data_IF_397555512737
#
_entry.id   IF_397555512737
#
_cell.length_a   1.000
_cell.length_b   1.000
_cell.length_c   1.000
_cell.angle_alpha   90.00
_cell.angle_beta   90.00
_cell.angle_gamma   90.00
#
_symmetry.space_group_name_H-M   'P 1'
#
loop_
_entity.id
_entity.type
_entity.pdbx_description
1 polymer ?
#
# COMPACT_ATOMS: atom_id res chain seq x y z
N UNK A 1 -24.73 54.90 0.03
CA UNK A 1 -24.95 53.21 0.19
C UNK A 1 -24.11 52.95 -0.95
N UNK A 2 -24.03 52.86 -2.33
CA UNK A 2 -23.31 52.16 -3.64
C UNK A 2 -22.14 51.58 -3.15
N UNK A 3 -21.18 53.09 -2.77
CA UNK A 3 -19.91 53.14 -2.64
C UNK A 3 -19.37 52.37 -1.31
N UNK A 4 -19.89 51.96 -0.84
CA UNK A 4 -19.67 51.42 0.85
C UNK A 4 -19.94 50.05 0.54
N UNK A 5 -21.03 49.65 -0.18
CA UNK A 5 -21.05 48.01 -0.66
C UNK A 5 -20.00 47.46 -1.19
N UNK A 6 -19.66 48.26 -2.43
CA UNK A 6 -18.57 48.04 -3.45
C UNK A 6 -16.89 48.13 -2.49
N UNK A 7 -17.25 48.67 -1.53
CA UNK A 7 -15.90 48.79 -0.71
C UNK A 7 -16.22 47.28 0.10
N UNK A 8 -16.94 46.67 0.56
CA UNK A 8 -17.21 45.81 1.24
C UNK A 8 -16.74 44.51 0.60
N UNK A 9 -17.31 44.25 -0.47
CA UNK A 9 -17.25 43.64 -1.18
C UNK A 9 -16.03 43.68 -2.08
N UNK A 10 -15.00 44.40 -2.00
CA UNK A 10 -13.40 44.21 -2.29
C UNK A 10 -12.59 43.52 -1.10
N UNK A 11 -12.78 43.54 0.12
CA UNK A 11 -13.02 43.62 1.17
C UNK A 11 -12.78 41.73 1.35
N UNK A 12 -13.95 41.44 1.08
CA UNK A 12 -14.47 40.20 1.17
C UNK A 12 -14.02 38.99 0.19
N UNK A 13 -13.60 39.48 -0.89
CA UNK A 13 -13.08 39.52 -1.95
C UNK A 13 -11.43 39.09 -1.88
N UNK A 14 -10.67 40.17 -1.18
CA UNK A 14 -9.43 40.29 -0.37
C UNK A 14 -8.99 38.84 0.41
N UNK A 15 -10.13 38.93 1.20
CA UNK A 15 -10.17 37.87 2.36
C UNK A 15 -10.51 36.77 1.98
N UNK A 16 -11.24 36.56 0.89
CA UNK A 16 -11.29 34.84 0.36
C UNK A 16 -10.07 34.56 -0.90
N UNK A 17 -9.80 35.36 -1.39
CA UNK A 17 -8.38 35.06 -2.03
C UNK A 17 -7.40 34.47 -0.98
N UNK A 18 -7.25 35.48 -0.67
CA UNK A 18 -5.95 35.34 1.46
C UNK A 18 -6.43 33.50 1.46
N UNK A 19 -7.39 33.40 1.55
CA UNK A 19 -7.88 32.22 2.42
C UNK A 19 -7.91 31.00 1.62
N UNK A 20 -8.03 31.36 0.05
CA UNK A 20 -7.65 30.28 -0.75
C UNK A 20 -6.49 30.23 -1.05
N UNK A 21 -5.29 31.05 -1.11
CA UNK A 21 -4.24 31.04 -1.21
C UNK A 21 -3.28 30.19 0.41
N UNK A 22 -3.97 30.38 1.00
CA UNK A 22 -3.44 29.68 2.66
C UNK A 22 -3.95 28.25 2.72
N UNK A 23 -5.15 28.03 1.85
CA UNK A 23 -5.65 26.70 2.09
C UNK A 23 -4.80 25.95 0.61
N UNK A 24 -4.32 26.55 -0.17
CA UNK A 24 -4.00 25.70 -1.04
C UNK A 24 -2.16 25.72 -0.94
N UNK A 25 -1.81 26.45 -0.03
CA UNK A 25 -0.15 26.24 0.41
C UNK A 25 -0.44 24.85 1.34
N UNK A 26 -1.33 25.28 2.52
CA UNK A 26 -1.56 24.14 3.50
C UNK A 26 -1.11 22.52 2.67
N UNK A 27 -2.36 22.60 1.80
CA UNK A 27 -2.99 21.57 0.87
C UNK A 27 -1.92 20.94 0.15
N UNK A 28 -0.36 21.67 -0.09
CA UNK A 28 0.53 21.68 -0.73
C UNK A 28 1.26 20.54 -0.10
N UNK A 29 1.06 21.24 0.96
CA UNK A 29 2.52 20.14 2.17
C UNK A 29 2.04 18.79 2.46
N UNK A 30 0.74 18.65 2.11
CA UNK A 30 0.21 17.38 2.53
C UNK A 30 0.40 16.32 1.46
N UNK A 31 0.89 16.12 0.09
CA UNK A 31 1.31 15.85 -1.13
C UNK A 31 2.71 14.85 -0.69
N UNK A 32 2.04 13.86 -0.88
CA UNK A 32 2.80 12.42 -0.60
C UNK A 32 4.22 12.82 -1.11
N UNK A 33 5.45 12.50 0.19
CA UNK A 33 7.09 12.29 -0.98
C UNK A 33 6.69 11.58 -2.12
N UNK A 34 6.21 10.42 -1.97
CA UNK A 34 6.23 9.48 -2.98
C UNK A 34 6.37 9.86 -4.28
N UNK A 35 5.34 11.09 -4.30
CA UNK A 35 4.93 11.85 -5.29
C UNK A 35 6.53 12.51 -6.03
N UNK A 36 6.92 12.89 -5.33
CA UNK A 36 8.37 13.64 -5.93
C UNK A 36 9.58 12.98 -6.38
N UNK A 37 9.44 11.75 -5.35
CA UNK A 37 10.77 10.94 -5.83
C UNK A 37 10.29 10.62 -7.49
N UNK A 38 8.65 9.80 -7.33
CA UNK A 38 8.38 9.56 -8.54
C UNK A 38 8.61 10.50 -9.76
N UNK A 39 8.71 11.70 -9.59
CA UNK A 39 8.78 12.60 -10.19
C UNK A 39 10.40 12.87 -10.88
N UNK A 40 11.47 12.11 -9.79
CA UNK A 40 12.57 12.38 -9.89
C UNK A 40 12.95 10.70 -10.39
N UNK A 41 12.26 10.33 -11.48
CA UNK A 41 12.79 9.08 -11.82
C UNK A 41 13.56 8.23 -10.73
N UNK A 42 13.12 8.07 -9.43
CA UNK A 42 13.60 7.22 -8.53
C UNK A 42 12.99 5.91 -8.40
N UNK A 43 13.44 4.79 -9.09
CA UNK A 43 13.12 3.33 -9.33
C UNK A 43 12.44 2.92 -8.20
N UNK A 44 13.28 2.93 -7.00
CA UNK A 44 12.90 2.57 -5.70
C UNK A 44 11.10 3.00 -5.42
N UNK A 45 10.97 4.28 -5.74
CA UNK A 45 9.75 4.66 -5.58
C UNK A 45 8.55 3.98 -6.63
N UNK A 46 9.26 4.03 -7.97
CA UNK A 46 8.32 3.48 -8.96
C UNK A 46 8.04 2.26 -8.32
N UNK A 47 8.67 1.14 -7.71
CA UNK A 47 8.75 0.15 -7.42
C UNK A 47 7.86 -0.06 -5.79
N UNK A 48 8.05 0.36 -5.31
CA UNK A 48 7.00 1.23 -4.36
C UNK A 48 5.28 1.47 -4.79
N UNK A 49 5.26 2.25 -5.28
CA UNK A 49 4.27 2.41 -6.08
C UNK A 49 3.36 1.45 -6.89
N UNK A 50 4.21 1.01 -7.86
CA UNK A 50 3.74 -0.08 -8.99
C UNK A 50 3.11 -0.90 -8.06
N UNK A 51 4.16 -1.61 -6.41
CA UNK A 51 3.84 -2.82 -5.78
C UNK A 51 2.73 -2.51 -5.15
N UNK A 52 1.80 -0.59 -4.12
CA UNK A 52 0.86 -0.96 -3.99
C UNK A 52 -0.47 -1.49 -4.87
N UNK A 53 -0.36 -0.75 -6.24
CA UNK A 53 -1.54 -0.70 -7.11
C UNK A 53 -1.73 -1.88 -7.65
N UNK A 54 -0.86 -3.01 -7.59
CA UNK A 54 -0.62 -4.52 -8.12
C UNK A 54 -2.61 -4.99 -8.59
N UNK A 55 -3.26 -4.72 -7.74
CA UNK A 55 -4.71 -5.02 -7.85
C UNK A 55 -5.57 -3.96 -8.41
N UNK A 56 -5.15 -2.96 -8.98
CA UNK A 56 -6.20 -1.77 -9.95
C UNK A 56 -6.14 -2.20 -11.35
N UNK A 57 -7.12 -2.14 -11.98
CA UNK A 57 -6.93 -2.19 -13.38
C UNK A 57 -6.32 -1.74 -13.90
N UNK A 58 -5.15 -0.77 -13.76
CA UNK A 58 -4.55 -0.22 -14.64
C UNK A 58 -3.00 -0.27 -14.41
N UNK A 59 -3.01 -1.68 -13.44
CA UNK A 59 -1.58 -1.93 -13.67
C UNK A 59 -0.80 -2.39 -14.29
N UNK A 60 -1.28 -2.93 -15.15
CA UNK A 60 -0.54 -3.65 -16.36
C UNK A 60 0.08 -2.91 -17.39
N UNK A 61 -0.80 -1.79 -17.35
CA UNK A 61 -0.23 -0.09 -18.26
C UNK A 61 0.89 0.44 -18.19
N UNK A 62 0.58 0.63 -16.40
CA UNK A 62 1.74 1.33 -15.87
C UNK A 62 3.23 0.58 -15.04
N UNK A 63 3.16 -0.72 -15.54
CA UNK A 63 3.74 -1.45 -15.41
C UNK A 63 4.86 -1.55 -16.41
N UNK A 64 4.18 -1.17 -17.58
CA UNK A 64 4.64 -1.27 -19.14
C UNK A 64 5.39 -0.31 -19.37
N UNK A 65 4.88 0.82 -19.23
CA UNK A 65 5.47 2.07 -19.28
C UNK A 65 6.53 2.27 -18.66
N UNK A 66 6.78 1.84 -17.07
CA UNK A 66 8.03 2.21 -16.44
C UNK A 66 9.00 1.48 -16.32
N UNK A 67 8.67 0.09 -17.01
CA UNK A 67 9.71 -1.16 -17.55
C UNK A 67 10.36 -0.33 -19.33
N UNK A 68 9.88 0.56 -19.57
CA UNK A 68 10.91 0.85 -20.58
C UNK A 68 11.64 2.50 -20.02
N UNK A 69 10.99 3.15 -19.03
CA UNK A 69 11.81 3.95 -18.24
C UNK A 69 13.02 3.40 -17.24
N UNK A 70 12.70 2.33 -17.10
CA UNK A 70 13.62 1.10 -16.39
C UNK A 70 14.01 0.07 -16.65
N UNK A 71 14.95 -0.41 -15.94
CA UNK A 71 15.37 -1.53 -16.84
C UNK A 71 14.30 -3.16 -16.39
N UNK A 72 14.72 -4.17 -17.03
CA UNK A 72 13.84 -5.32 -17.24
C UNK A 72 13.65 -5.73 -15.62
N UNK A 73 14.74 -5.10 -14.34
CA UNK A 73 14.26 -6.31 -13.47
C UNK A 73 13.05 -5.45 -12.64
N UNK A 74 12.85 -4.25 -13.41
CA UNK A 74 11.81 -3.58 -12.37
C UNK A 74 10.30 -4.28 -11.72
N UNK A 75 10.07 -5.20 -13.01
CA UNK A 75 9.12 -6.28 -13.44
C UNK A 75 9.21 -7.00 -11.86
N UNK A 76 10.31 -8.05 -11.77
CA UNK A 76 11.33 -8.75 -10.79
C UNK A 76 11.08 -8.73 -9.13
N UNK A 77 11.45 -6.89 -9.02
CA UNK A 77 11.30 -6.02 -7.90
C UNK A 77 9.94 -5.58 -7.41
N UNK A 78 9.21 -5.44 -8.55
CA UNK A 78 7.69 -4.87 -7.57
C UNK A 78 6.60 -6.39 -7.61
N UNK A 79 7.46 -7.59 -7.85
CA UNK A 79 6.80 -9.24 -7.18
C UNK A 79 7.53 -9.61 -6.48
N UNK A 80 8.85 -8.92 -5.84
CA UNK A 80 9.69 -9.79 -5.23
C UNK A 80 9.44 -10.21 -3.74
N UNK A 81 8.52 -9.44 -3.01
CA UNK A 81 8.07 -9.46 -2.04
C UNK A 81 7.16 -10.86 -2.31
N UNK A 82 6.12 -11.10 -3.04
CA UNK A 82 5.29 -11.91 -3.57
C UNK A 82 5.85 -13.16 -3.51
N UNK A 83 6.74 -13.13 -4.24
CA UNK A 83 7.29 -14.14 -4.79
C UNK A 83 8.30 -14.99 -3.26
N UNK A 84 9.08 -13.92 -2.44
CA UNK A 84 9.37 -14.58 -1.11
C UNK A 84 8.63 -14.80 0.02
N UNK A 85 7.64 -14.21 -0.22
CA UNK A 85 5.92 -14.88 0.43
C UNK A 85 5.56 -16.01 0.44
N UNK A 86 5.46 -16.28 -0.75
CA UNK A 86 5.11 -17.61 -1.39
C UNK A 86 6.26 -18.61 -1.13
N UNK A 87 7.51 -18.45 -1.43
CA UNK A 87 8.22 -19.56 -0.78
C UNK A 87 8.37 -19.79 0.44
N UNK A 88 8.18 -18.57 1.54
CA UNK A 88 8.23 -18.83 2.86
C UNK A 88 6.70 -19.61 3.21
N UNK A 89 5.84 -19.72 2.81
CA UNK A 89 4.94 -20.18 2.78
C UNK A 89 4.47 -21.86 2.75
N UNK A 90 5.13 -22.01 1.45
CA UNK A 90 5.76 -23.73 0.88
C UNK A 90 6.66 -24.17 1.85
N UNK A 91 7.57 -23.38 2.54
CA UNK A 91 8.52 -23.77 3.33
C UNK A 91 8.25 -24.01 4.78
N UNK A 92 6.73 -23.33 5.06
CA UNK A 92 6.27 -23.64 6.10
C UNK A 92 5.34 -24.54 6.34
N UNK A 93 4.62 -24.87 5.07
CA UNK A 93 3.69 -26.12 4.92
C UNK A 93 4.36 -27.55 4.61
N UNK A 94 5.69 -27.32 4.01
CA UNK A 94 6.72 -28.28 4.13
C UNK A 94 7.01 -29.24 5.95
N UNK A 95 7.08 -28.07 6.63
CA UNK A 95 7.48 -27.68 8.16
C UNK A 95 6.00 -28.91 8.87
N UNK A 96 4.90 -27.82 8.38
CA UNK A 96 3.74 -28.32 9.22
C UNK A 96 3.18 -29.74 8.73
N UNK A 97 3.85 -30.37 7.50
CA UNK A 97 3.75 -31.70 7.18
C UNK A 97 4.19 -32.24 8.11
N UNK A 98 5.45 -32.60 8.51
CA UNK A 98 6.36 -32.98 9.61
C UNK A 98 5.98 -33.19 10.88
N UNK A 99 5.17 -32.00 11.50
CA UNK A 99 4.52 -31.06 12.56
C UNK A 99 3.26 -30.74 12.28
N UNK A 100 2.10 -31.67 12.37
CA UNK A 100 1.01 -31.48 12.13
C UNK A 100 0.55 -30.25 12.69
N UNK A 101 0.75 -30.82 14.19
CA UNK A 101 0.38 -29.82 15.52
C UNK A 101 0.92 -28.68 15.62
N UNK A 102 2.05 -28.38 15.36
CA UNK A 102 3.13 -26.72 15.37
C UNK A 102 2.27 -25.42 15.13
N UNK A 103 1.63 -25.28 16.83
CA UNK A 103 1.27 -23.61 16.76
C UNK A 103 1.67 -22.86 16.31
N UNK A 104 2.68 -22.56 16.36
CA UNK A 104 3.86 -21.53 15.67
C UNK A 104 3.99 -21.28 14.45
N UNK A 105 3.50 -22.48 13.67
CA UNK A 105 3.78 -22.72 12.06
C UNK A 105 2.47 -22.54 11.63
N UNK A 106 1.57 -22.83 12.21
CA UNK A 106 -0.14 -22.61 11.96
C UNK A 106 -0.43 -21.18 12.20
N UNK A 107 0.29 -20.37 12.74
CA UNK A 107 0.02 -18.82 13.71
C UNK A 107 1.07 -18.01 12.33
N UNK A 108 2.56 -18.34 11.69
CA UNK A 108 2.39 -18.11 11.35
C UNK A 108 2.10 -18.31 9.29
N UNK A 109 1.69 -19.15 9.10
CA UNK A 109 0.82 -19.47 8.28
C UNK A 109 -0.18 -18.45 8.05
N UNK A 110 -1.12 -18.44 8.96
CA UNK A 110 -2.18 -17.71 9.47
C UNK A 110 -1.91 -15.97 8.95
N UNK A 111 -0.62 -15.50 9.25
CA UNK A 111 -0.16 -13.82 9.46
C UNK A 111 0.56 -13.69 7.68
N UNK A 112 0.83 -14.84 7.12
CA UNK A 112 1.47 -14.82 6.08
C UNK A 112 0.12 -15.11 4.87
N UNK A 113 -1.02 -15.90 5.29
CA UNK A 113 -2.33 -15.39 4.26
C UNK A 113 -2.75 -14.56 4.15
N UNK A 114 -2.53 -13.49 5.31
CA UNK A 114 -3.60 -12.85 5.74
C UNK A 114 -2.89 -11.39 4.85
N UNK A 115 -1.72 -11.21 5.32
CA UNK A 115 -1.03 -10.43 4.29
C UNK A 115 -1.48 -10.44 2.76
N UNK A 116 -1.40 -11.82 2.16
CA UNK A 116 -1.73 -12.05 0.98
C UNK A 116 -2.97 -12.13 0.57
N UNK A 117 -3.53 -11.27 1.61
CA UNK A 117 -5.37 -11.41 1.15
C UNK A 117 -6.04 -12.60 0.95
N UNK A 118 -5.42 -13.68 1.45
CA UNK A 118 -6.30 -14.66 1.47
C UNK A 118 -6.64 -15.03 2.63
N UNK A 119 -8.00 -14.58 2.65
CA UNK A 119 -8.75 -14.62 4.00
C UNK A 119 -8.99 -16.11 3.90
N UNK A 120 -9.82 -16.62 2.99
CA UNK A 120 -10.01 -18.17 4.07
C UNK A 120 -9.19 -18.99 4.69
N UNK A 121 -7.52 -19.09 3.43
CA UNK A 121 -6.48 -19.93 4.05
C UNK A 121 -6.13 -19.49 5.09
N UNK A 122 -6.06 -18.01 5.56
CA UNK A 122 -5.25 -17.29 6.74
C UNK A 122 -6.47 -17.83 7.79
N UNK A 123 -7.54 -18.10 7.88
CA UNK A 123 -8.71 -18.01 8.60
C UNK A 123 -8.62 -19.85 9.09
N UNK A 124 -8.20 -21.04 8.02
CA UNK A 124 -8.38 -22.12 8.40
C UNK A 124 -7.07 -22.28 9.07
N UNK A 125 -5.93 -21.60 8.63
CA UNK A 125 -4.82 -21.86 9.15
C UNK A 125 -5.07 -21.24 11.16
N UNK A 126 -5.34 -20.17 11.24
CA UNK A 126 -5.81 -19.34 12.43
C UNK A 126 -6.77 -20.66 13.28
N UNK A 127 -7.39 -20.79 12.78
CA UNK A 127 -8.64 -22.23 13.50
C UNK A 127 -7.64 -22.89 13.86
N UNK A 128 -6.91 -23.70 13.29
CA UNK A 128 -5.98 -24.92 13.38
C UNK A 128 -5.07 -24.95 14.63
N UNK A 129 -4.83 -22.94 14.63
CA UNK A 129 -3.49 -22.79 15.76
C UNK A 129 -4.55 -22.76 17.08
N UNK A 130 -5.72 -22.13 17.23
CA UNK A 130 -6.82 -22.33 18.44
C UNK A 130 -7.22 -23.24 18.77
N UNK A 131 -7.26 -24.79 18.02
CA UNK A 131 -7.22 -25.91 18.70
C UNK A 131 -6.81 -26.32 19.57
N UNK A 132 -4.79 -26.09 19.06
CA UNK A 132 -3.67 -26.13 20.18
C UNK A 132 -3.76 -25.09 21.02
N UNK A 133 -3.93 -24.39 20.93
CA UNK A 133 -3.58 -23.12 21.93
C UNK A 133 -5.01 -22.08 21.54
N UNK A 134 -5.56 -21.90 22.31
CA UNK A 134 -7.15 -21.37 22.29
C UNK A 134 -6.69 -19.56 22.93
N UNK A 135 -5.30 -19.75 23.44
CA UNK A 135 -4.58 -18.04 24.03
C UNK A 135 -4.82 -17.16 22.66
N UNK A 136 -4.75 -18.01 21.89
CA UNK A 136 -4.17 -16.75 20.68
C UNK A 136 -5.15 -16.19 20.37
N UNK A 137 -4.84 -14.68 20.57
CA UNK A 137 -5.40 -13.32 19.53
C UNK A 137 -5.09 -13.19 18.52
N UNK A 138 -6.40 -12.39 17.69
CA UNK A 138 -6.01 -12.15 16.29
C UNK A 138 -5.42 -10.50 16.34
#
# INVERSE_FOLDING_TARGET
MKHLTYSLLKILAIIFFFSFLVLNLTLSQYISPLYFQLMKEDKNAAIRFLSKIKNLPYFLPLLEVNKNIYDNSLEQEVFAEDIKRKKIISQFESLLQKNPKSRDILYNLYLLHNEDGNKIMAQEYLRRAKEIDPSIDK
#
